data_IF_775590794280
#
_entry.id   IF_775590794280
#
_cell.length_a   1.000
_cell.length_b   1.000
_cell.length_c   1.000
_cell.angle_alpha   90.00
_cell.angle_beta   90.00
_cell.angle_gamma   90.00
#
_symmetry.space_group_name_H-M   'P 1'
#
loop_
_entity.id
_entity.type
_entity.pdbx_description
1 polymer ?
#
# COMPACT_ATOMS: atom_id res chain seq x y z
N UNK A 1 -1.95 19.01 14.47
CA UNK A 1 -2.59 17.93 14.62
C UNK A 1 -4.42 17.25 14.99
N UNK A 2 -4.87 16.48 14.56
CA UNK A 2 -6.41 16.48 15.74
C UNK A 2 -6.54 14.69 15.87
N UNK A 3 -7.31 14.38 16.87
CA UNK A 3 -7.61 12.95 16.67
C UNK A 3 -9.33 12.80 16.60
N UNK A 4 -9.38 11.77 16.19
CA UNK A 4 -10.94 11.63 15.96
C UNK A 4 -11.01 10.02 16.07
N UNK A 5 -11.92 9.96 17.45
CA UNK A 5 -11.86 8.65 18.11
C UNK A 5 -13.23 8.46 16.82
N UNK A 6 -13.79 7.19 17.34
CA UNK A 6 -14.92 6.76 16.68
C UNK A 6 -15.28 5.31 17.20
N UNK A 7 -16.87 5.29 17.57
CA UNK A 7 -17.51 3.78 18.07
C UNK A 7 -18.70 3.79 16.93
N UNK A 8 -19.78 4.00 17.84
CA UNK A 8 -21.15 4.17 16.86
C UNK A 8 -21.38 5.57 16.90
N UNK A 9 -20.78 6.76 17.70
CA UNK A 9 -20.36 7.97 17.63
C UNK A 9 -19.17 8.64 16.70
N UNK A 10 -19.04 9.75 16.49
CA UNK A 10 -17.54 10.38 16.05
C UNK A 10 -17.13 11.44 17.13
N UNK A 11 -16.19 11.44 17.46
CA UNK A 11 -15.87 12.47 18.98
C UNK A 11 -14.64 12.80 18.41
N UNK A 12 -14.57 13.61 17.56
CA UNK A 12 -13.03 14.84 17.65
C UNK A 12 -12.81 15.33 18.92
N UNK A 13 -11.10 15.38 18.84
CA UNK A 13 -10.53 16.00 20.30
C UNK A 13 -11.06 17.67 19.97
N UNK A 14 -10.58 18.01 18.79
CA UNK A 14 -10.99 19.39 18.39
C UNK A 14 -11.70 19.74 16.92
N UNK A 15 -12.69 20.89 16.99
CA UNK A 15 -13.14 21.32 15.84
C UNK A 15 -11.88 21.03 14.38
N UNK A 16 -11.02 21.77 14.95
CA UNK A 16 -10.01 22.25 13.63
C UNK A 16 -9.04 21.50 14.27
N UNK A 17 -7.76 21.03 13.33
CA UNK A 17 -6.51 20.62 13.77
C UNK A 17 -5.77 21.58 14.78
N UNK A 18 -5.06 21.12 15.48
CA UNK A 18 -4.30 21.99 16.90
C UNK A 18 -3.01 21.71 16.35
N UNK A 19 -1.97 23.22 16.76
CA UNK A 19 -0.22 22.79 16.83
C UNK A 19 -0.25 21.86 17.91
N UNK A 20 0.85 21.13 17.68
CA UNK A 20 1.46 20.06 18.99
C UNK A 20 2.25 20.64 19.14
N UNK A 21 2.07 21.35 20.42
CA UNK A 21 2.43 22.13 21.64
C UNK A 21 2.67 21.15 22.55
N UNK A 22 3.30 21.01 23.64
CA UNK A 22 3.56 20.54 25.20
C UNK A 22 1.96 20.10 25.78
N UNK A 23 1.06 21.65 25.62
CA UNK A 23 0.06 21.29 26.37
C UNK A 23 -1.04 20.78 25.27
N UNK A 24 -1.03 21.22 24.16
CA UNK A 24 -1.71 19.71 23.34
C UNK A 24 -1.37 18.60 22.98
N UNK A 25 -0.45 18.61 23.26
CA UNK A 25 -0.11 16.95 23.51
C UNK A 25 -0.69 16.33 24.73
N UNK A 26 -0.38 17.14 26.07
CA UNK A 26 -1.07 17.27 27.25
C UNK A 26 -2.39 16.52 26.94
N UNK A 27 -3.37 17.26 26.60
CA UNK A 27 -4.69 17.05 26.13
C UNK A 27 -5.00 16.20 25.91
N UNK A 28 -4.49 15.67 24.39
CA UNK A 28 -4.30 14.69 23.49
C UNK A 28 -4.17 13.19 23.83
N UNK A 29 -2.59 13.13 25.37
CA UNK A 29 -3.09 11.83 25.83
C UNK A 29 -4.51 11.74 26.72
N UNK A 30 -4.58 12.66 27.99
CA UNK A 30 -5.34 12.93 28.55
C UNK A 30 -6.90 12.48 27.60
N UNK A 31 -6.93 12.90 26.93
CA UNK A 31 -8.72 12.65 25.51
C UNK A 31 -8.48 10.98 25.40
N UNK A 32 -7.22 10.69 24.74
CA UNK A 32 -6.85 9.25 24.73
C UNK A 32 -7.10 8.56 25.41
N UNK A 33 -6.13 8.82 27.01
CA UNK A 33 -6.59 7.81 28.22
C UNK A 33 -8.33 7.82 28.42
N UNK A 34 -9.34 8.89 28.42
CA UNK A 34 -10.46 8.79 28.28
C UNK A 34 -11.39 7.86 28.08
N UNK A 35 -10.81 7.10 26.45
CA UNK A 35 -11.40 6.76 25.98
C UNK A 35 -11.89 5.28 26.03
N UNK A 36 -13.43 5.22 26.12
CA UNK A 36 -13.64 3.36 26.40
C UNK A 36 -14.30 2.94 25.19
N UNK A 37 -13.60 1.67 25.58
CA UNK A 37 -14.16 0.44 23.78
C UNK A 37 -15.77 0.07 24.17
N UNK A 38 -16.78 0.95 22.65
CA UNK A 38 -17.74 0.94 23.34
C UNK A 38 -18.60 0.70 21.69
N UNK A 39 -19.49 0.04 21.50
CA UNK A 39 -20.34 0.09 20.38
C UNK A 39 -19.94 -0.57 19.21
N UNK A 40 -20.51 0.17 17.77
CA UNK A 40 -20.02 -0.05 16.63
C UNK A 40 -18.90 0.73 16.19
N UNK A 41 -18.59 0.53 14.60
CA UNK A 41 -17.52 0.77 14.11
C UNK A 41 -17.86 2.13 13.07
N UNK A 42 -18.37 3.24 12.94
CA UNK A 42 -18.44 4.42 12.20
C UNK A 42 -17.33 4.77 11.62
N UNK A 43 -17.37 4.03 10.30
CA UNK A 43 -15.33 4.34 9.62
C UNK A 43 -16.12 5.02 8.59
N UNK A 44 -16.80 5.59 7.97
CA UNK A 44 -17.38 6.19 6.97
C UNK A 44 -17.14 7.66 7.53
N UNK A 45 -18.17 8.06 8.73
CA UNK A 45 -18.19 9.01 9.54
C UNK A 45 -17.04 9.31 9.93
N UNK A 46 -15.88 8.63 10.55
CA UNK A 46 -14.99 9.41 11.21
C UNK A 46 -13.79 9.85 10.28
N UNK A 47 -13.94 9.12 9.07
CA UNK A 47 -13.10 9.58 7.66
C UNK A 47 -13.66 10.60 6.82
N UNK A 48 -14.65 10.83 6.94
CA UNK A 48 -15.55 12.56 6.68
C UNK A 48 -14.77 13.66 7.20
N UNK A 49 -15.15 13.18 9.05
CA UNK A 49 -14.66 14.23 9.83
C UNK A 49 -13.16 14.47 9.43
N UNK A 50 -12.32 13.52 9.26
CA UNK A 50 -10.86 14.38 8.96
C UNK A 50 -10.65 14.40 7.82
N UNK A 51 -11.51 14.05 6.42
CA UNK A 51 -10.78 14.30 5.43
C UNK A 51 -11.61 16.00 4.98
N UNK A 52 -12.15 16.52 5.86
CA UNK A 52 -13.07 17.80 5.82
C UNK A 52 -12.14 18.58 6.81
N UNK A 53 -11.55 17.82 7.54
CA UNK A 53 -10.74 19.14 8.50
C UNK A 53 -9.57 20.24 7.22
N UNK A 54 -9.42 21.58 7.57
CA UNK A 54 -8.09 21.99 7.25
C UNK A 54 -6.82 21.44 6.82
N UNK A 55 -6.56 21.32 5.58
CA UNK A 55 -5.52 21.19 5.48
C UNK A 55 -4.32 22.22 5.61
N UNK A 56 -3.02 22.65 5.86
CA UNK A 56 -1.98 23.46 5.64
C UNK A 56 -1.25 23.50 4.34
N UNK A 57 -1.15 24.43 3.51
CA UNK A 57 -0.51 24.37 2.49
C UNK A 57 0.59 24.06 2.23
N UNK A 58 1.51 23.91 3.22
CA UNK A 58 2.97 24.44 2.81
C UNK A 58 3.54 22.80 4.00
N UNK A 59 2.59 21.81 3.52
CA UNK A 59 3.10 20.63 4.37
C UNK A 59 2.02 19.61 3.98
N UNK A 60 2.79 18.32 3.69
CA UNK A 60 1.71 17.29 3.52
C UNK A 60 0.66 17.28 4.34
N UNK A 61 -0.53 17.32 4.12
CA UNK A 61 -1.42 16.54 5.01
C UNK A 61 -1.85 14.66 5.15
N UNK A 62 -1.61 14.34 6.39
CA UNK A 62 -1.59 13.12 6.16
C UNK A 62 -3.23 12.35 7.30
N UNK A 63 -3.67 11.58 7.12
CA UNK A 63 -5.05 10.61 7.47
C UNK A 63 -4.14 9.33 8.01
N UNK A 64 -4.50 9.36 9.08
CA UNK A 64 -3.88 7.60 9.44
C UNK A 64 -5.46 7.11 10.24
N UNK A 65 -6.03 5.88 9.73
CA UNK A 65 -7.00 5.20 10.12
C UNK A 65 -6.50 4.02 10.86
N UNK A 66 -6.79 3.75 12.24
CA UNK A 66 -6.07 2.34 13.26
C UNK A 66 -8.10 1.96 13.22
N UNK A 67 -7.79 0.68 13.14
CA UNK A 67 -9.09 0.24 13.47
C UNK A 67 -9.25 -1.57 13.73
N UNK A 68 -9.42 -2.31 14.46
CA UNK A 68 -9.48 -3.85 14.60
C UNK A 68 -10.83 -4.00 14.27
N UNK A 69 -11.86 -3.52 13.27
CA UNK A 69 -13.51 -3.89 12.98
C UNK A 69 -13.23 -3.53 11.78
N UNK A 70 -14.38 -4.31 11.27
CA UNK A 70 -15.50 -3.88 9.90
C UNK A 70 -16.55 -2.80 10.51
N UNK A 71 -16.50 -2.01 9.20
CA UNK A 71 -17.78 -0.72 9.15
C UNK A 71 -19.12 -1.35 9.81
N UNK A 72 -19.85 -1.11 10.46
CA UNK A 72 -20.78 -1.79 11.58
C UNK A 72 -21.94 -0.23 11.48
N UNK A 73 -21.53 0.81 11.49
CA UNK A 73 -22.60 1.76 11.99
C UNK A 73 -22.46 2.77 10.85
N UNK A 74 -23.48 3.23 10.32
CA UNK A 74 -23.62 4.43 9.09
C UNK A 74 -23.50 3.31 7.93
N UNK A 75 -22.94 4.46 6.95
CA UNK A 75 -22.37 3.49 5.78
C UNK A 75 -21.45 2.54 6.15
N UNK A 76 -21.86 1.37 5.57
CA UNK A 76 -21.00 -0.07 6.01
C UNK A 76 -20.59 -0.77 4.59
N UNK A 77 -20.95 0.19 3.00
CA UNK A 77 -21.04 -0.66 2.22
C UNK A 77 -18.92 -0.12 1.57
N UNK A 78 -18.49 -0.57 2.11
CA UNK A 78 -16.80 -0.23 1.56
C UNK A 78 -16.84 0.33 -0.24
N UNK A 79 -17.50 -0.22 -1.17
CA UNK A 79 -17.56 0.57 -2.75
C UNK A 79 -17.96 2.02 -2.28
N UNK A 80 -18.83 2.64 -1.60
CA UNK A 80 -19.79 3.73 -0.98
C UNK A 80 -19.07 4.42 -0.27
N UNK A 81 -17.83 3.76 0.69
CA UNK A 81 -16.81 4.79 1.59
C UNK A 81 -15.74 4.78 0.77
N UNK A 82 -15.37 3.91 0.03
CA UNK A 82 -14.12 4.12 -0.85
C UNK A 82 -13.94 5.37 -2.08
N UNK A 83 -15.62 5.61 -2.52
CA UNK A 83 -15.42 6.87 -3.64
C UNK A 83 -15.87 7.89 -2.75
N UNK A 84 -16.50 7.55 -1.78
CA UNK A 84 -16.75 9.02 -1.10
C UNK A 84 -15.42 9.53 -0.06
N UNK A 85 -14.77 8.82 0.15
CA UNK A 85 -12.90 9.31 0.66
C UNK A 85 -12.32 9.51 -0.65
N UNK A 86 -12.12 8.94 -1.79
CA UNK A 86 -11.45 9.30 -2.75
C UNK A 86 -12.06 10.50 -3.22
N UNK A 87 -12.92 11.49 -3.21
CA UNK A 87 -13.45 12.43 -3.27
C UNK A 87 -13.05 13.61 -2.90
N UNK A 88 -13.01 13.16 -1.23
CA UNK A 88 -12.96 14.10 -0.53
C UNK A 88 -11.23 14.16 0.43
N UNK A 89 -9.96 13.29 -0.36
CA UNK A 89 -8.93 13.33 0.21
C UNK A 89 -8.09 14.38 -0.70
N UNK A 90 -8.60 14.74 -1.81
CA UNK A 90 -7.44 15.74 -2.24
C UNK A 90 -6.15 15.70 -2.12
N UNK A 91 -5.03 16.04 -1.72
CA UNK A 91 -4.05 16.37 -1.36
C UNK A 91 -3.60 15.03 -0.29
N UNK A 92 -4.32 14.60 0.24
CA UNK A 92 -4.12 13.69 1.81
C UNK A 92 -3.93 12.67 1.22
N UNK A 93 -2.54 12.00 2.44
CA UNK A 93 -2.31 10.43 2.29
C UNK A 93 -3.17 9.99 3.51
N UNK A 94 -3.86 8.96 2.95
CA UNK A 94 -4.35 7.87 3.81
C UNK A 94 -3.09 7.00 4.06
N UNK A 95 -3.20 6.46 5.44
CA UNK A 95 -2.58 5.56 5.75
C UNK A 95 -3.54 4.91 6.70
N UNK A 96 -3.55 3.15 6.79
CA UNK A 96 -4.40 2.39 7.57
C UNK A 96 -3.91 1.19 7.92
N UNK A 97 -3.94 1.21 9.35
CA UNK A 97 -3.83 0.50 10.37
C UNK A 97 -4.67 -0.79 11.09
N UNK A 98 -4.01 -1.62 10.18
CA UNK A 98 -5.62 -2.88 10.71
C UNK A 98 -4.98 -3.62 12.16
N UNK A 99 -5.64 -3.78 13.24
CA UNK A 99 -5.38 -4.80 14.42
C UNK A 99 -6.08 -5.83 14.50
N UNK A 100 -5.66 -7.00 14.19
CA UNK A 100 -6.36 -8.40 14.40
C UNK A 100 -6.60 -8.60 13.19
N UNK A 101 -7.93 -9.75 13.24
CA UNK A 101 -8.05 -10.37 12.24
C UNK A 101 -10.23 -9.88 11.60
N UNK A 102 -9.93 -9.08 12.24
CA UNK A 102 -11.79 -8.92 12.07
C UNK A 102 -11.74 -7.56 11.20
N UNK A 103 -10.67 -6.79 10.65
CA UNK A 103 -10.60 -5.59 9.86
C UNK A 103 -10.90 -6.21 8.24
N UNK A 104 -11.62 -4.95 7.46
CA UNK A 104 -11.57 -5.38 6.17
C UNK A 104 -10.11 -4.84 5.50
N UNK A 105 -9.94 -5.58 5.25
CA UNK A 105 -8.32 -5.60 4.17
C UNK A 105 -9.12 -5.27 2.76
N UNK A 106 -9.89 -5.29 2.19
CA UNK A 106 -10.00 -4.57 0.78
C UNK A 106 -10.44 -3.18 1.16
N UNK A 107 -11.08 -2.85 2.04
CA UNK A 107 -11.57 -1.29 2.77
C UNK A 107 -10.37 -0.33 2.63
N UNK A 108 -8.90 -1.29 3.70
CA UNK A 108 -8.26 -0.14 4.42
C UNK A 108 -7.15 -0.14 2.73
N UNK A 109 -6.82 -1.31 2.05
CA UNK A 109 -5.79 -0.91 1.31
C UNK A 109 -6.54 0.00 0.00
N UNK A 110 -7.65 -0.14 -0.32
CA UNK A 110 -8.50 0.70 -1.08
C UNK A 110 -8.62 2.19 -0.58
N UNK A 111 -8.41 1.94 0.50
CA UNK A 111 -8.51 3.97 1.09
C UNK A 111 -6.83 4.50 0.85
N UNK A 112 -6.24 3.67 0.36
CA UNK A 112 -4.63 4.08 0.91
C UNK A 112 -4.03 4.08 -0.99
N UNK A 113 -4.74 3.30 -1.88
CA UNK A 113 -4.93 3.21 -3.29
C UNK A 113 -5.14 4.81 -3.89
N UNK A 114 -4.31 5.06 -4.51
CA UNK A 114 -4.06 6.11 -5.20
C UNK A 114 -3.89 7.65 -4.34
N UNK A 115 -3.34 7.62 -3.17
CA UNK A 115 -3.60 8.51 -1.91
C UNK A 115 -2.02 8.71 -1.95
N UNK A 116 -1.15 7.91 -2.44
CA UNK A 116 0.37 7.65 -1.94
C UNK A 116 0.80 7.27 -0.20
N UNK A 117 -0.32 6.52 0.46
CA UNK A 117 -0.83 6.07 1.81
C UNK A 117 -0.24 4.77 1.39
N UNK A 118 -0.15 4.24 2.70
CA UNK A 118 -0.12 2.44 2.47
C UNK A 118 -0.68 1.97 4.10
N UNK A 119 -1.24 0.79 3.65
CA UNK A 119 -1.99 -0.11 5.02
C UNK A 119 -0.65 -1.11 5.45
N UNK A 120 -1.28 -0.71 6.66
CA UNK A 120 -0.58 -2.08 7.71
C UNK A 120 -1.32 -3.13 8.41
N UNK A 121 -1.01 -4.45 8.31
CA UNK A 121 -1.69 -5.22 9.73
C UNK A 121 -0.94 -6.03 10.50
N UNK A 122 -1.39 -5.41 11.67
CA UNK A 122 -0.73 -6.55 13.05
C UNK A 122 -1.54 -7.64 13.33
N UNK A 123 -1.17 -8.74 13.34
CA UNK A 123 -2.19 -9.94 13.69
C UNK A 123 -1.51 -10.41 15.04
N UNK A 124 -2.72 -11.19 15.63
CA UNK A 124 -2.84 -11.04 17.00
C UNK A 124 -1.51 -11.57 18.01
N UNK A 125 -0.52 -12.19 17.20
CA UNK A 125 0.49 -12.58 17.86
C UNK A 125 1.91 -11.72 17.79
N UNK A 126 1.46 -10.92 16.92
CA UNK A 126 2.38 -9.62 16.81
C UNK A 126 2.46 -8.91 17.74
N UNK A 127 3.51 -8.03 17.96
CA UNK A 127 3.89 -6.61 19.37
C UNK A 127 3.27 -5.82 18.86
N UNK A 128 1.75 -4.98 19.40
CA UNK A 128 0.98 -4.00 18.37
C UNK A 128 2.12 -2.78 18.95
N UNK A 129 2.57 -2.42 19.83
CA UNK A 129 3.65 -1.10 19.80
C UNK A 129 4.97 -1.14 19.28
N UNK A 130 5.80 -2.44 18.93
CA UNK A 130 6.42 -2.42 18.44
C UNK A 130 6.02 -1.70 16.66
N UNK A 131 5.04 -2.48 16.17
CA UNK A 131 4.46 -2.27 14.88
C UNK A 131 4.06 -1.16 14.85
N UNK A 132 3.21 -0.50 15.51
CA UNK A 132 3.10 0.69 15.61
C UNK A 132 4.21 2.16 15.80
N UNK A 133 4.89 1.73 16.64
CA UNK A 133 6.40 2.59 16.32
C UNK A 133 6.72 2.49 15.00
N UNK A 134 7.61 1.22 15.00
CA UNK A 134 8.41 1.32 13.18
C UNK A 134 7.03 1.62 12.09
N UNK A 135 5.37 1.50 12.35
CA UNK A 135 4.74 2.34 10.89
C UNK A 135 4.86 4.22 11.62
N UNK A 136 5.15 4.21 12.62
CA UNK A 136 5.22 5.75 13.22
C UNK A 136 6.38 6.13 12.26
N UNK A 137 7.52 5.58 12.84
CA UNK A 137 8.70 6.03 12.44
C UNK A 137 9.01 6.29 10.80
N UNK A 138 7.96 5.39 9.92
CA UNK A 138 7.99 4.99 8.31
C UNK A 138 7.25 6.18 7.86
N UNK A 139 6.03 6.81 8.49
CA UNK A 139 5.84 8.35 8.02
C UNK A 139 5.81 9.73 8.81
N UNK A 140 6.93 8.99 9.60
CA UNK A 140 6.94 11.10 10.36
C UNK A 140 7.81 11.95 10.05
N UNK A 141 8.39 11.62 8.96
CA UNK A 141 9.32 12.86 8.50
C UNK A 141 9.64 12.87 6.90
N UNK A 142 8.75 13.45 6.15
CA UNK A 142 8.67 13.16 4.74
C UNK A 142 9.46 14.16 4.49
N UNK A 143 10.45 13.50 2.85
CA UNK A 143 11.53 14.47 2.82
C UNK A 143 11.10 15.08 1.39
N UNK A 144 10.83 14.11 0.55
CA UNK A 144 10.32 14.77 -1.14
C UNK A 144 8.89 13.62 -1.14
N UNK A 145 8.50 14.96 -1.93
CA UNK A 145 6.66 14.53 -1.88
C UNK A 145 6.23 14.82 -3.38
N UNK A 146 5.13 14.06 -3.52
CA UNK A 146 5.14 14.59 -5.26
C UNK A 146 5.56 13.92 -5.68
N UNK A 147 6.25 12.84 -6.17
CA UNK A 147 7.50 12.24 -6.84
C UNK A 147 6.92 11.90 -8.50
N UNK A 148 7.44 12.44 -9.43
CA UNK A 148 7.70 12.24 -10.94
C UNK A 148 8.29 11.68 -11.39
N UNK A 149 8.50 10.74 -11.84
CA UNK A 149 9.74 10.47 -12.86
C UNK A 149 9.29 10.36 -14.52
N UNK A 150 10.52 11.47 -15.09
CA UNK A 150 10.57 11.69 -16.57
C UNK A 150 11.46 10.96 -16.93
N UNK A 151 11.14 9.92 -17.72
CA UNK A 151 11.80 9.02 -18.31
C UNK A 151 12.93 9.19 -19.68
N UNK A 152 12.85 10.57 -20.26
CA UNK A 152 14.06 10.99 -20.51
C UNK A 152 13.62 10.43 -22.30
N UNK A 153 12.72 10.18 -23.31
CA UNK A 153 12.37 9.49 -24.24
C UNK A 153 12.37 8.08 -24.26
N UNK A 154 12.71 7.40 -23.19
CA UNK A 154 12.73 5.84 -22.66
C UNK A 154 11.17 5.26 -22.43
N UNK A 155 10.56 4.53 -23.23
CA UNK A 155 9.20 4.03 -22.76
C UNK A 155 9.48 3.08 -21.73
N UNK A 156 8.87 3.68 -20.44
CA UNK A 156 8.54 2.67 -19.50
C UNK A 156 7.38 2.34 -19.43
N UNK A 157 7.45 0.98 -18.45
CA UNK A 157 6.05 0.34 -18.70
C UNK A 157 5.86 -0.41 -17.16
N UNK A 158 4.31 -1.37 -16.61
CA UNK A 158 4.55 -1.54 -15.83
C UNK A 158 5.54 -1.40 -14.13
N UNK A 159 5.60 -0.11 -13.96
CA UNK A 159 6.54 -0.11 -12.91
C UNK A 159 5.69 -0.41 -11.84
N UNK A 160 6.24 -0.45 -10.83
CA UNK A 160 6.16 -0.81 -9.65
C UNK A 160 7.22 0.10 -8.45
N UNK A 161 6.55 0.72 -7.50
CA UNK A 161 5.19 0.80 -7.89
C UNK A 161 4.36 1.65 -8.94
N UNK A 162 2.94 1.73 -8.76
CA UNK A 162 2.52 2.00 -9.93
C UNK A 162 2.54 3.87 -9.81
N UNK A 163 2.46 4.46 -8.71
CA UNK A 163 2.42 5.37 -8.31
C UNK A 163 3.74 5.79 -7.26
N UNK A 164 4.60 6.93 -7.57
CA UNK A 164 5.53 6.98 -6.67
C UNK A 164 5.00 7.05 -5.22
N UNK A 165 5.51 6.53 -4.07
CA UNK A 165 5.08 7.04 -2.89
C UNK A 165 6.38 8.07 -2.49
N UNK A 166 5.64 8.77 -1.63
CA UNK A 166 6.39 9.96 -0.98
C UNK A 166 7.99 9.14 -0.41
N UNK A 167 8.64 9.77 -0.32
CA UNK A 167 10.15 9.94 0.62
C UNK A 167 9.77 10.10 2.18
N UNK A 168 10.46 9.23 2.77
CA UNK A 168 10.69 9.42 4.01
C UNK A 168 11.70 9.63 4.67
N UNK A 169 12.06 9.96 5.56
CA UNK A 169 13.77 9.73 6.34
C UNK A 169 14.53 8.46 6.44
N UNK A 170 15.38 8.25 6.08
CA UNK A 170 15.76 7.24 6.21
C UNK A 170 15.21 6.06 5.04
N UNK A 171 13.76 6.22 4.13
CA UNK A 171 13.30 5.69 3.36
C UNK A 171 14.61 5.52 1.93
N UNK A 172 13.99 4.50 1.16
CA UNK A 172 14.79 4.11 -0.44
C UNK A 172 13.43 4.34 -1.12
N UNK A 173 13.75 4.81 -2.33
CA UNK A 173 13.25 4.87 -3.49
C UNK A 173 13.55 3.88 -4.66
N UNK A 174 12.68 2.81 -4.37
CA UNK A 174 13.29 1.29 -5.48
C UNK A 174 11.88 2.08 -6.44
N UNK A 175 12.52 1.90 -8.08
CA UNK A 175 11.38 1.81 -8.80
C UNK A 175 11.96 0.66 -9.79
N UNK A 176 10.93 -0.27 -10.56
CA UNK A 176 11.33 -1.23 -10.84
C UNK A 176 10.31 -1.47 -12.16
N UNK A 177 10.62 -2.01 -13.45
CA UNK A 177 9.57 -1.60 -14.51
C UNK A 177 10.13 -2.67 -15.38
N UNK A 178 9.60 -2.55 -16.93
CA UNK A 178 9.84 -2.85 -18.18
C UNK A 178 10.28 -1.49 -19.03
N UNK A 179 11.07 -1.48 -19.75
CA UNK A 179 11.52 -0.73 -20.90
C UNK A 179 11.41 -0.91 -22.40
N UNK A 180 11.55 -0.19 -22.93
CA UNK A 180 11.66 -0.14 -24.22
C UNK A 180 12.61 0.72 -24.95
N UNK A 181 14.03 0.39 -25.47
CA UNK A 181 14.78 1.50 -26.09
C UNK A 181 16.03 0.90 -25.92
N UNK A 182 17.18 1.62 -25.89
CA UNK A 182 18.56 1.25 -25.88
C UNK A 182 19.58 2.57 -25.53
N UNK A 183 21.17 2.38 -25.22
CA UNK A 183 21.69 3.68 -25.07
C UNK A 183 21.77 4.09 -23.58
N UNK A 184 22.23 5.14 -23.35
CA UNK A 184 22.22 5.89 -22.15
C UNK A 184 20.95 7.18 -22.39
N UNK A 185 20.01 6.97 -20.99
CA UNK A 185 19.16 8.26 -21.69
C UNK A 185 18.62 8.89 -20.41
N UNK A 186 18.80 10.29 -20.06
CA UNK A 186 18.53 11.20 -19.27
C UNK A 186 17.20 10.62 -18.64
N UNK A 187 17.24 10.78 -16.90
CA UNK A 187 15.81 10.17 -16.09
C UNK A 187 16.11 11.82 -15.26
N UNK A 188 14.60 12.50 -14.99
CA UNK A 188 14.51 12.99 -13.91
C UNK A 188 13.70 12.90 -12.76
N UNK A 189 14.22 12.91 -11.71
CA UNK A 189 12.93 12.93 -10.73
C UNK A 189 12.88 13.79 -9.82
N UNK A 190 11.32 14.43 -10.10
CA UNK A 190 11.10 15.71 -9.37
C UNK A 190 10.07 15.66 -8.18
N UNK A 191 10.04 16.22 -7.25
CA UNK A 191 9.31 16.12 -6.10
C UNK A 191 9.21 17.68 -5.45
N UNK A 192 8.75 17.41 -4.32
CA UNK A 192 8.50 18.78 -3.42
C UNK A 192 9.13 18.78 -2.04
N UNK A 193 10.49 19.21 -1.25
CA UNK A 193 10.99 19.37 -0.53
C UNK A 193 10.23 20.91 0.65
N UNK A 194 9.56 20.85 1.46
CA UNK A 194 9.31 21.98 2.16
C UNK A 194 8.58 22.50 1.15
N UNK A 195 7.39 22.20 0.33
CA UNK A 195 6.62 22.79 -0.68
C UNK A 195 7.31 24.35 -1.54
N UNK A 196 8.53 23.12 -1.67
CA UNK A 196 9.63 23.96 -2.98
C UNK A 196 9.67 23.00 -3.86
N UNK A 197 9.30 23.36 -5.17
CA UNK A 197 9.70 22.20 -6.09
C UNK A 197 11.28 21.65 -6.32
N UNK A 198 11.71 20.02 -6.42
CA UNK A 198 13.23 19.86 -6.49
C UNK A 198 13.21 19.00 -7.33
N UNK A 199 14.64 18.92 -8.38
CA UNK A 199 14.81 17.91 -9.38
C UNK A 199 16.12 17.63 -9.58
N UNK A 200 15.90 16.27 -9.48
CA UNK A 200 17.18 15.35 -9.34
C UNK A 200 17.30 14.84 -10.89
N UNK A 201 18.30 15.12 -11.35
CA UNK A 201 18.92 14.40 -12.96
C UNK A 201 19.70 13.34 -12.78
N UNK A 202 19.86 12.32 -13.37
CA UNK A 202 20.77 11.11 -13.84
C UNK A 202 20.40 10.67 -15.19
N UNK A 203 21.50 9.57 -15.34
CA UNK A 203 21.55 9.00 -16.70
C UNK A 203 20.97 7.12 -15.98
N UNK A 204 20.58 6.74 -16.84
CA UNK A 204 20.04 5.38 -16.95
C UNK A 204 20.58 4.75 -18.33
N UNK A 205 21.47 3.92 -18.27
CA UNK A 205 21.74 2.67 -19.17
C UNK A 205 21.16 1.65 -19.53
N UNK A 206 20.73 1.72 -20.39
CA UNK A 206 18.99 0.91 -21.96
C UNK A 206 19.40 -0.78 -21.95
N UNK A 207 21.12 -0.53 -22.33
CA UNK A 207 21.94 -1.42 -22.76
C UNK A 207 22.04 -3.40 -22.46
N UNK A 208 21.03 -3.18 -21.54
CA UNK A 208 21.07 -4.90 -20.70
C UNK A 208 22.21 -5.38 -19.72
N UNK A 209 22.32 -4.74 -18.74
CA UNK A 209 23.66 -5.46 -18.17
C UNK A 209 23.29 -6.76 -17.18
N UNK A 210 23.58 -7.73 -18.02
CA UNK A 210 24.21 -9.45 -17.37
C UNK A 210 24.09 -9.73 -15.93
N UNK A 211 24.83 -8.47 -15.56
CA UNK A 211 25.53 -8.70 -13.74
C UNK A 211 23.81 -8.60 -13.05
N UNK A 212 23.45 -7.96 -13.75
CA UNK A 212 22.09 -7.68 -12.41
C UNK A 212 20.81 -8.78 -12.60
N UNK A 213 20.86 -10.33 -13.50
CA UNK A 213 19.96 -11.16 -14.15
C UNK A 213 18.89 -11.31 -12.94
N UNK A 214 18.91 -11.06 -11.48
CA UNK A 214 18.09 -11.50 -10.12
C UNK A 214 17.10 -10.08 -10.62
N UNK A 215 17.21 -8.94 -11.38
CA UNK A 215 16.05 -7.74 -11.38
C UNK A 215 15.06 -8.16 -11.51
N UNK A 216 15.16 -8.90 -13.02
CA UNK A 216 13.79 -9.30 -13.48
C UNK A 216 12.99 -10.60 -12.79
N UNK A 217 13.28 -10.99 -11.64
CA UNK A 217 12.68 -11.55 -10.56
C UNK A 217 12.14 -10.84 -9.94
N UNK A 218 12.92 -9.59 -9.20
CA UNK A 218 12.57 -8.84 -8.32
C UNK A 218 11.47 -8.30 -8.89
N UNK A 219 11.21 -7.48 -9.91
CA UNK A 219 10.17 -6.67 -10.44
C UNK A 219 9.15 -7.85 -10.75
N UNK A 220 9.32 -9.10 -11.14
CA UNK A 220 7.99 -9.87 -11.56
C UNK A 220 7.28 -10.36 -9.91
N UNK A 221 8.20 -10.50 -9.10
CA UNK A 221 7.50 -10.61 -7.26
C UNK A 221 6.92 -9.09 -7.20
N UNK A 222 7.28 -8.21 -7.39
CA UNK A 222 6.29 -6.58 -7.12
C UNK A 222 5.30 -6.71 -7.94
N UNK A 223 5.50 -7.19 -9.00
CA UNK A 223 4.21 -6.93 -10.42
C UNK A 223 3.43 -7.95 -9.57
N UNK A 224 3.54 -9.24 -9.08
CA UNK A 224 2.75 -10.37 -9.18
C UNK A 224 2.12 -9.91 -7.37
N UNK A 225 2.55 -9.24 -6.83
CA UNK A 225 2.17 -8.86 -5.24
C UNK A 225 1.01 -7.83 -5.59
N UNK A 226 1.77 -6.91 -6.47
CA UNK A 226 0.65 -5.73 -6.96
C UNK A 226 -1.02 -5.90 -7.19
N UNK A 227 -0.53 -6.98 -8.86
CA UNK A 227 -2.02 -7.63 -9.50
C UNK A 227 -2.61 -8.69 -8.10
N UNK A 228 -1.94 -9.64 -7.27
CA UNK A 228 -3.06 -9.93 -6.03
C UNK A 228 -3.54 -9.04 -5.46
N UNK A 229 -3.45 -7.46 -5.14
CA UNK A 229 -4.22 -6.62 -3.96
C UNK A 229 -5.31 -5.80 -5.22
N UNK A 230 -4.85 -5.99 -6.32
CA UNK A 230 -5.85 -5.37 -7.60
C UNK A 230 -7.13 -6.49 -7.21
N UNK A 231 -6.69 -7.62 -7.34
CA UNK A 231 -7.75 -8.86 -7.43
C UNK A 231 -9.02 -9.00 -6.35
N UNK A 232 -8.16 -8.22 -4.86
CA UNK A 232 -8.27 -7.99 -3.84
C UNK A 232 -9.19 -7.09 -3.24
N UNK A 233 -8.67 -6.02 -4.25
CA UNK A 233 -9.46 -4.79 -4.31
C UNK A 233 -11.02 -4.53 -4.75
N UNK A 234 -10.29 -5.31 -6.20
CA UNK A 234 -11.68 -5.33 -7.15
C UNK A 234 -12.30 -6.26 -7.70
N UNK A 235 -11.80 -7.10 -6.86
CA UNK A 235 -12.85 -8.35 -7.46
C UNK A 235 -11.41 -9.61 -8.65
N UNK A 236 -12.74 -10.52 -9.40
CA UNK A 236 -11.86 -11.30 -9.86
C UNK A 236 -11.62 -10.77 -11.22
N UNK A 237 -10.95 -11.08 -12.06
CA UNK A 237 -10.31 -10.31 -13.02
C UNK A 237 -9.44 -11.43 -13.91
N UNK A 238 -10.37 -12.03 -15.29
CA UNK A 238 -9.58 -13.15 -15.55
C UNK A 238 -7.68 -13.20 -15.66
N UNK A 239 -7.70 -11.39 -16.59
CA UNK A 239 -6.34 -10.94 -17.38
C UNK A 239 -5.46 -11.08 -16.66
N UNK A 240 -5.82 -10.51 -15.12
CA UNK A 240 -4.74 -10.38 -13.77
C UNK A 240 -4.56 -11.91 -13.46
N UNK A 241 -5.43 -12.98 -13.56
CA UNK A 241 -5.05 -14.23 -13.13
C UNK A 241 -3.97 -14.68 -14.05
N UNK A 242 -4.61 -14.75 -15.30
CA UNK A 242 -3.38 -15.29 -16.08
C UNK A 242 -2.16 -14.83 -16.24
N UNK A 243 -2.18 -13.43 -15.59
CA UNK A 243 -0.79 -12.42 -15.81
C UNK A 243 0.43 -12.95 -14.36
N UNK A 244 -0.39 -13.38 -13.61
CA UNK A 244 0.05 -14.25 -12.35
C UNK A 244 0.50 -15.27 -12.78
N UNK A 245 -0.07 -15.64 -13.31
CA UNK A 245 0.50 -17.62 -13.21
C UNK A 245 1.26 -17.21 -14.57
N UNK A 246 1.45 -16.79 -15.57
CA UNK A 246 2.19 -16.44 -16.50
C UNK A 246 3.83 -15.79 -15.68
N UNK A 247 3.72 -15.06 -14.74
CA UNK A 247 4.62 -14.53 -14.19
C UNK A 247 5.20 -15.35 -13.05
N UNK A 248 4.55 -16.44 -12.34
CA UNK A 248 4.66 -17.20 -11.39
C UNK A 248 5.52 -18.16 -12.22
N UNK A 249 4.89 -18.96 -13.30
CA UNK A 249 5.83 -20.30 -14.46
C UNK A 249 7.26 -19.31 -14.53
N UNK A 250 7.05 -18.40 -15.51
CA UNK A 250 8.35 -17.66 -15.74
C UNK A 250 9.01 -17.59 -14.88
N UNK A 251 9.15 -17.04 -13.30
CA UNK A 251 10.50 -16.52 -12.55
C UNK A 251 10.10 -17.34 -11.09
N UNK A 252 9.26 -18.63 -11.48
CA UNK A 252 9.55 -19.42 -9.92
C UNK A 252 8.86 -18.45 -9.26
N UNK A 253 8.03 -18.00 -9.04
CA UNK A 253 7.34 -17.75 -8.00
C UNK A 253 5.88 -18.20 -7.59
N UNK A 254 6.30 -18.91 -6.48
CA UNK A 254 4.73 -19.32 -6.14
C UNK A 254 3.90 -18.42 -4.95
N UNK A 255 2.51 -19.03 -5.89
CA UNK A 255 1.29 -17.71 -5.21
C UNK A 255 0.02 -18.81 -5.03
N UNK A 256 -1.16 -18.70 -4.58
CA UNK A 256 -2.16 -19.03 -4.25
C UNK A 256 -2.62 -19.84 -5.83
N UNK A 257 -2.36 -18.86 -6.55
CA UNK A 257 -2.97 -18.78 -8.12
C UNK A 257 -1.69 -19.74 -8.51
N UNK A 258 -0.91 -20.02 -8.43
CA UNK A 258 0.79 -20.54 -9.23
C UNK A 258 0.56 -22.35 -8.32
N UNK A 259 0.30 -22.37 -6.80
CA UNK A 259 0.76 -24.03 -6.43
C UNK A 259 -0.25 -24.86 -7.00
N UNK A 260 -0.71 -24.75 -7.83
CA UNK A 260 -1.07 -26.03 -8.48
C UNK A 260 -1.05 -26.06 -9.81
N UNK A 261 0.04 -25.32 -10.26
CA UNK A 261 0.40 -25.52 -11.41
C UNK A 261 1.76 -26.41 -11.86
N UNK A 262 2.05 -26.87 -10.85
CA UNK A 262 3.15 -27.90 -10.58
C UNK A 262 2.38 -29.18 -10.45
N UNK A 263 1.99 -29.59 -11.86
CA UNK A 263 1.22 -30.96 -11.42
C UNK A 263 2.01 -31.65 -12.42
N UNK A 264 3.01 -32.56 -12.12
CA UNK A 264 3.42 -33.81 -12.40
C UNK A 264 3.39 -34.31 -14.11
N UNK A 265 3.89 -34.51 -14.97
CA UNK A 265 3.99 -34.94 -16.21
C UNK A 265 3.08 -36.34 -16.55
N UNK A 266 2.08 -37.05 -15.73
CA UNK A 266 1.80 -38.30 -15.29
C UNK A 266 0.28 -37.58 -15.07
N UNK A 267 -0.05 -37.15 -14.72
CA UNK A 267 -1.70 -36.53 -14.25
C UNK A 267 -2.92 -36.78 -15.45
N UNK A 268 -4.09 -37.82 -14.92
CA UNK A 268 -4.66 -37.77 -16.30
C UNK A 268 -5.54 -36.52 -16.67
N UNK A 269 -5.88 -36.33 -17.80
CA UNK A 269 -6.49 -34.59 -18.10
C UNK A 269 -7.85 -34.49 -17.92
N UNK A 270 -8.41 -35.17 -17.27
CA UNK A 270 -9.68 -35.66 -16.34
C UNK A 270 -9.82 -34.91 -15.26
N UNK A 271 -8.79 -35.64 -14.62
CA UNK A 271 -8.40 -34.83 -13.28
C UNK A 271 -8.20 -33.52 -12.99
N UNK A 272 -7.11 -33.14 -14.45
CA UNK A 272 -6.84 -31.95 -14.32
C UNK A 272 -7.80 -30.61 -14.78
N UNK A 273 -9.08 -31.28 -15.40
CA UNK A 273 -10.48 -30.41 -15.40
C UNK A 273 -10.71 -30.38 -14.47
N UNK A 274 -11.03 -31.06 -13.55
CA UNK A 274 -11.42 -31.11 -12.12
C UNK A 274 -10.87 -30.30 -10.72
N UNK A 275 -9.21 -30.62 -11.02
CA UNK A 275 -8.46 -29.63 -9.97
C UNK A 275 -8.50 -28.49 -10.99
N UNK A 276 -8.65 -27.92 -11.92
CA UNK A 276 -8.63 -26.51 -12.37
C UNK A 276 -10.00 -25.90 -11.83
N UNK A 277 -11.09 -26.56 -11.70
CA UNK A 277 -12.45 -25.60 -11.25
C UNK A 277 -12.73 -25.83 -9.80
N UNK A 278 -12.24 -27.03 -8.91
CA UNK A 278 -12.13 -26.99 -7.68
C UNK A 278 -11.25 -25.30 -7.04
N UNK A 279 -9.93 -25.42 -8.01
CA UNK A 279 -9.05 -24.11 -7.76
C UNK A 279 -9.55 -22.90 -8.47
N UNK A 280 -10.83 -22.77 -9.29
CA UNK A 280 -11.08 -21.46 -9.73
C UNK A 280 -12.26 -21.17 -8.42
N UNK A 281 -13.04 -22.12 -7.90
CA UNK A 281 -14.06 -21.80 -6.56
C UNK A 281 -12.83 -21.86 -5.86
N UNK A 282 -11.63 -22.11 -5.21
CA UNK A 282 -10.75 -21.93 -3.77
C UNK A 282 -10.43 -20.25 -4.01
N UNK A 283 -10.02 -20.08 -5.49
CA UNK A 283 -9.49 -18.36 -5.71
C UNK A 283 -10.37 -17.71 -5.10
N UNK A 284 -11.64 -18.42 -5.98
CA UNK A 284 -13.19 -17.09 -6.14
C UNK A 284 -13.79 -16.36 -4.53
N UNK A 285 -13.62 -18.03 -3.46
CA UNK A 285 -13.43 -18.00 -2.22
C UNK A 285 -12.54 -17.22 -1.45
N UNK A 286 -12.04 -17.23 -2.07
CA UNK A 286 -9.77 -16.42 -1.68
C UNK A 286 -10.66 -14.72 -2.19
N UNK A 287 -10.79 -14.29 -2.89
CA UNK A 287 -11.20 -13.36 -3.17
C UNK A 287 -11.95 -12.17 -2.71
N UNK A 288 -13.38 -13.32 -2.37
CA UNK A 288 -14.58 -12.55 -1.93
C UNK A 288 -14.37 -12.50 -0.28
N UNK A 289 -13.38 -12.78 0.23
CA UNK A 289 -12.91 -12.93 1.86
C UNK A 289 -12.08 -11.20 2.22
N UNK A 290 -13.02 -10.60 2.37
CA UNK A 290 -12.87 -8.87 3.06
C UNK A 290 -12.25 -8.87 4.23
N UNK A 291 -12.29 -10.23 5.27
CA UNK A 291 -11.99 -9.91 6.67
C UNK A 291 -11.52 -11.68 7.05
N UNK A 292 -10.71 -11.41 8.34
CA UNK A 292 -10.50 -12.92 8.76
C UNK A 292 -9.12 -13.03 8.85
N UNK A 293 -8.71 -13.73 9.56
CA UNK A 293 -6.80 -14.45 9.75
C UNK A 293 -6.46 -14.78 7.99
N UNK A 294 -7.84 -15.38 7.14
CA UNK A 294 -6.57 -15.53 5.62
C UNK A 294 -6.71 -14.34 5.20
N UNK A 295 -7.89 -13.41 4.83
CA UNK A 295 -8.01 -12.17 4.17
C UNK A 295 -6.95 -11.48 4.82
N UNK A 296 -6.04 -11.26 5.95
CA UNK A 296 -4.63 -10.46 6.40
C UNK A 296 -3.80 -11.28 6.14
N UNK A 297 -3.89 -12.34 6.40
CA UNK A 297 -2.49 -13.41 5.53
C UNK A 297 -2.33 -13.33 4.01
N UNK A 298 -3.25 -12.68 3.17
CA UNK A 298 -3.26 -12.07 1.57
C UNK A 298 -2.35 -11.25 1.65
N UNK A 299 -3.39 -10.07 2.32
CA UNK A 299 -2.47 -8.82 2.33
C UNK A 299 -1.69 -8.51 2.81
N UNK A 300 -0.92 -9.52 3.94
CA UNK A 300 0.44 -8.79 4.41
C UNK A 300 1.40 -9.99 3.37
N UNK A 301 1.12 -10.97 2.69
CA UNK A 301 1.71 -11.66 1.80
C UNK A 301 2.20 -10.62 0.44
N UNK A 302 1.12 -10.13 0.03
CA UNK A 302 0.99 -9.23 -1.21
C UNK A 302 2.07 -8.37 -1.39
N UNK A 303 1.92 -7.37 -0.20
CA UNK A 303 2.86 -6.44 0.61
C UNK A 303 4.45 -6.88 0.79
N UNK A 304 4.24 -8.30 1.60
CA UNK A 304 5.61 -8.74 1.83
C UNK A 304 6.45 -9.11 -0.11
N UNK A 305 5.53 -9.68 -0.96
CA UNK A 305 6.03 -9.52 -2.26
C UNK A 305 6.47 -8.46 -3.01
N UNK A 306 5.88 -6.85 -2.65
CA UNK A 306 6.27 -5.75 -3.40
C UNK A 306 7.21 -5.03 -2.69
N UNK A 307 7.58 -5.47 -1.09
CA UNK A 307 8.67 -5.37 -0.14
C UNK A 307 10.26 -5.87 -0.54
N UNK A 308 9.81 -7.40 -0.96
CA UNK A 308 10.81 -8.40 -1.10
C UNK A 308 11.79 -7.19 -2.37
N UNK A 309 11.47 -6.54 -3.38
CA UNK A 309 11.81 -5.92 -4.49
C UNK A 309 11.81 -4.37 -4.09
N UNK A 310 11.84 -4.44 -2.86
CA UNK A 310 12.90 -2.90 -1.94
C UNK A 310 14.01 -3.18 -0.58
N UNK A 311 14.30 -4.63 -0.81
CA UNK A 311 14.96 -5.21 0.68
C UNK A 311 16.52 -4.63 -0.23
N UNK A 312 17.12 -4.24 0.84
CA UNK A 312 18.65 -4.04 0.37
C UNK A 312 19.35 -4.78 0.17
N UNK A 313 20.68 -4.52 -0.96
CA UNK A 313 21.36 -5.76 -1.59
C UNK A 313 20.87 -6.10 -2.75
N UNK A 314 19.91 -5.43 -3.52
CA UNK A 314 20.01 -5.42 -5.12
C UNK A 314 20.68 -3.70 -5.87
N UNK A 315 22.09 -4.11 -6.24
CA UNK A 315 22.76 -2.88 -6.37
C UNK A 315 22.05 -1.74 -7.46
N UNK A 316 21.41 -1.25 -6.78
CA UNK A 316 20.57 0.51 -7.40
C UNK A 316 22.11 1.50 -7.42
N UNK A 317 21.47 2.55 -8.07
CA UNK A 317 22.02 4.02 -8.28
C UNK A 317 21.55 4.24 -7.06
N UNK A 318 22.95 4.70 -6.24
CA UNK A 318 22.61 5.52 -4.48
C UNK A 318 22.80 6.81 -5.03
N UNK A 319 21.80 7.53 -5.12
CA UNK A 319 21.67 9.04 -5.09
C UNK A 319 21.02 9.56 -3.27
N UNK A 320 22.29 10.05 -3.04
CA UNK A 320 22.03 10.76 -1.99
C UNK A 320 21.54 12.10 -1.96
N UNK A 321 20.43 12.11 -0.86
CA UNK A 321 19.90 13.56 -0.84
C UNK A 321 21.04 14.34 -0.59
N UNK A 322 20.86 15.50 -1.03
CA UNK A 322 21.77 16.30 -0.05
C UNK A 322 21.47 16.93 1.10
N UNK A 323 22.07 16.80 2.17
CA UNK A 323 22.41 17.03 3.74
C UNK A 323 21.69 18.15 3.92
N UNK A 324 20.55 18.75 4.17
CA UNK A 324 20.27 20.28 4.56
C UNK A 324 19.71 20.10 5.98
#
# INVERSE_FOLDING_TARGET
FNIVAFATDVTPLAETPQPATPEQRRQARDYIDGLKARGGTAIDSALQTALRAPAASDRPAMVVLITDGLPTVGETDPGVILSRARQQSGPRRLFAFGVGNDVNTRLLDGLCQGTRGRSSYVRPEQDLEVALSSFYESIAHPVLTGLTLDSGGARLSELNPPELPDLFRGGELRITGTFRGSGTVPMTLSGEIEGRRETFRFTANLDGDRRHAFIPRLWAMARVGYLQDQLRIHGRNQELLDEIGRLGRRFGILTEHTSFLIVEDNIDRARLGEARRAFGQAVQRSAERQSGAEAVGLAVHAKALQDRAQAPGAGGMDMALPEG
#
